data_IF_942448389247
#
_entry.id   IF_942448389247
#
_cell.length_a   1.000
_cell.length_b   1.000
_cell.length_c   1.000
_cell.angle_alpha   90.00
_cell.angle_beta   90.00
_cell.angle_gamma   90.00
#
_symmetry.space_group_name_H-M   'P 1'
#
loop_
_entity.id
_entity.type
_entity.pdbx_description
1 polymer ?
#
# COMPACT_ATOMS: atom_id res chain seq x y z
N UNK A 1 32.64 -26.46 26.32
CA UNK A 1 30.55 -26.23 26.15
C UNK A 1 30.17 -25.22 25.40
N UNK A 2 30.82 -25.05 24.12
CA UNK A 2 30.69 -23.45 23.38
C UNK A 2 29.70 -24.08 22.27
N UNK A 3 29.65 -25.24 22.30
CA UNK A 3 28.05 -25.93 20.72
C UNK A 3 27.09 -25.70 21.06
N UNK A 4 26.55 -25.86 22.34
CA UNK A 4 25.29 -26.30 22.52
C UNK A 4 23.85 -25.00 22.39
N UNK A 5 24.49 -23.77 22.70
CA UNK A 5 24.23 -22.16 22.55
C UNK A 5 24.02 -22.25 21.00
N UNK A 6 24.98 -22.18 20.22
CA UNK A 6 24.62 -22.16 18.57
C UNK A 6 23.52 -22.64 17.83
N UNK A 7 23.48 -24.23 18.24
CA UNK A 7 22.53 -24.91 17.82
C UNK A 7 20.95 -24.73 18.34
N UNK A 8 20.76 -24.40 19.70
CA UNK A 8 19.34 -23.80 19.71
C UNK A 8 19.14 -22.34 19.47
N UNK A 9 20.16 -21.57 19.44
CA UNK A 9 20.23 -20.01 18.52
C UNK A 9 19.18 -20.20 17.23
N UNK A 10 19.88 -20.80 16.06
CA UNK A 10 19.43 -21.63 15.26
C UNK A 10 17.78 -22.59 15.02
N UNK A 11 17.63 -23.29 15.87
CA UNK A 11 16.88 -23.85 15.78
C UNK A 11 15.63 -22.40 15.98
N UNK A 12 15.79 -22.11 16.92
CA UNK A 12 14.42 -20.30 16.99
C UNK A 12 14.52 -19.59 15.96
N UNK A 13 15.32 -19.61 15.44
CA UNK A 13 15.17 -18.30 14.29
C UNK A 13 14.21 -18.89 13.01
N UNK A 14 14.84 -20.73 12.71
CA UNK A 14 14.46 -21.39 12.00
C UNK A 14 12.45 -21.56 12.36
N UNK A 15 12.17 -21.55 13.34
CA UNK A 15 11.20 -22.07 13.87
C UNK A 15 9.97 -20.65 13.96
N UNK A 16 10.77 -19.93 14.23
CA UNK A 16 10.42 -18.02 14.13
C UNK A 16 9.89 -17.70 12.70
N UNK A 17 11.48 -18.04 11.83
CA UNK A 17 11.06 -17.88 10.32
C UNK A 17 10.09 -18.49 9.42
N UNK A 18 9.49 -19.96 9.91
CA UNK A 18 8.89 -20.90 9.78
C UNK A 18 7.54 -20.27 10.01
N UNK A 19 6.88 -19.65 11.19
CA UNK A 19 5.68 -19.28 11.68
C UNK A 19 5.36 -17.61 11.31
N UNK A 20 6.66 -17.02 10.66
CA UNK A 20 6.26 -15.58 10.12
C UNK A 20 6.73 -15.24 8.89
N UNK A 21 7.50 -16.55 8.22
CA UNK A 21 7.33 -15.96 6.69
C UNK A 21 6.75 -15.40 5.48
N UNK A 22 5.25 -15.68 6.04
CA UNK A 22 4.05 -14.46 4.76
C UNK A 22 4.14 -12.97 5.52
N UNK A 23 4.37 -12.87 6.32
CA UNK A 23 3.77 -11.49 6.66
C UNK A 23 5.54 -10.93 6.71
N UNK A 24 6.60 -11.68 6.89
CA UNK A 24 8.16 -11.05 6.02
C UNK A 24 8.68 -10.97 4.95
N UNK A 25 7.77 -12.30 4.04
CA UNK A 25 7.79 -12.00 2.23
C UNK A 25 7.13 -10.78 2.06
N UNK A 26 6.00 -10.55 2.63
CA UNK A 26 5.06 -9.35 2.17
C UNK A 26 5.93 -7.89 2.72
N UNK A 27 6.03 -7.97 3.00
CA UNK A 27 7.13 -6.87 3.93
C UNK A 27 8.22 -6.73 3.00
N UNK A 28 9.06 -7.71 2.72
CA UNK A 28 10.21 -7.65 1.29
C UNK A 28 9.78 -7.65 0.80
N UNK A 29 9.03 -8.06 -0.47
CA UNK A 29 8.25 -7.48 -1.44
C UNK A 29 7.77 -6.17 -2.01
N UNK A 30 7.17 -5.90 -0.71
CA UNK A 30 6.40 -4.50 -0.16
C UNK A 30 7.50 -3.58 -0.24
N UNK A 31 8.76 -3.84 0.26
CA UNK A 31 9.43 -2.58 0.18
C UNK A 31 10.58 -2.46 -0.88
N UNK A 32 10.63 -3.71 -1.38
CA UNK A 32 11.41 -3.71 -2.83
C UNK A 32 11.36 -2.60 -3.91
N UNK A 33 10.43 -2.03 -4.54
CA UNK A 33 10.04 -1.06 -5.29
C UNK A 33 10.64 0.28 -4.86
N UNK A 34 11.02 0.88 -3.30
CA UNK A 34 11.16 1.98 -2.90
C UNK A 34 12.87 1.80 -2.99
N UNK A 35 13.51 0.94 -3.63
CA UNK A 35 14.75 1.02 -4.06
C UNK A 35 14.88 1.97 -5.59
N UNK A 36 14.00 1.98 -5.72
CA UNK A 36 13.70 2.75 -7.32
C UNK A 36 13.91 4.01 -7.05
N UNK A 37 12.73 5.08 -5.71
CA UNK A 37 12.86 6.24 -4.92
C UNK A 37 14.05 6.35 -4.37
N UNK A 38 14.99 5.08 -3.66
CA UNK A 38 15.85 5.61 -3.14
C UNK A 38 17.05 5.98 -3.87
N UNK A 39 17.39 5.72 -5.59
CA UNK A 39 18.19 5.67 -6.12
C UNK A 39 17.80 7.39 -6.67
N UNK A 40 16.84 7.79 -6.39
CA UNK A 40 16.06 9.23 -7.17
C UNK A 40 17.50 10.50 -6.12
N UNK A 41 17.44 10.01 -5.09
CA UNK A 41 17.73 10.58 -3.92
C UNK A 41 19.64 10.54 -4.07
N UNK A 42 20.00 12.05 -4.31
CA UNK A 42 21.49 12.49 -4.08
C UNK A 42 22.12 12.99 -2.86
N UNK A 43 23.40 11.81 -2.39
CA UNK A 43 23.47 12.74 -1.08
C UNK A 43 24.80 13.62 -1.20
N UNK A 44 24.58 14.58 -0.86
CA UNK A 44 25.89 15.04 -0.75
C UNK A 44 26.46 16.02 0.61
N UNK A 45 27.66 15.37 1.03
CA UNK A 45 28.07 15.68 2.64
C UNK A 45 29.31 16.35 2.31
N UNK A 46 29.99 16.78 1.10
CA UNK A 46 30.92 18.16 0.67
C UNK A 46 30.19 19.07 1.60
N UNK A 47 31.64 19.80 2.00
CA UNK A 47 31.24 21.10 2.40
C UNK A 47 30.99 22.34 1.75
N UNK A 48 30.75 21.96 0.23
CA UNK A 48 30.82 23.15 -1.19
C UNK A 48 28.93 22.58 -1.36
N UNK A 49 28.13 21.38 -0.31
CA UNK A 49 26.88 21.04 -1.28
C UNK A 49 26.42 22.51 -0.83
N UNK A 50 24.96 22.53 -1.79
CA UNK A 50 23.91 23.78 -1.28
C UNK A 50 23.27 22.99 -0.53
N UNK A 51 22.99 21.61 -0.82
CA UNK A 51 22.14 21.17 -0.15
C UNK A 51 22.76 19.79 -0.03
N UNK A 52 22.32 18.88 1.80
CA UNK A 52 23.11 17.43 1.54
C UNK A 52 21.97 16.57 0.83
N UNK A 53 20.39 16.62 0.42
CA UNK A 53 19.91 15.91 0.00
C UNK A 53 19.57 16.55 -1.08
N UNK A 54 19.42 16.08 -2.46
CA UNK A 54 19.10 16.40 -3.68
C UNK A 54 18.37 15.41 -4.67
N UNK A 55 17.22 16.01 -5.32
CA UNK A 55 16.95 14.87 -6.43
C UNK A 55 17.09 15.25 -7.70
N UNK A 56 17.16 14.37 -8.60
CA UNK A 56 17.26 14.66 -10.27
C UNK A 56 16.64 14.84 -10.62
N UNK A 57 16.43 15.82 -11.77
CA UNK A 57 15.11 16.28 -12.70
C UNK A 57 15.36 15.08 -13.53
N UNK A 58 14.19 14.50 -14.24
CA UNK A 58 13.93 13.66 -15.54
C UNK A 58 12.91 14.30 -16.64
N UNK A 59 13.33 14.11 -17.62
CA UNK A 59 13.15 14.35 -18.84
C UNK A 59 11.65 13.42 -19.33
N UNK A 60 11.01 13.50 -19.16
CA UNK A 60 9.47 12.49 -19.64
C UNK A 60 9.23 12.47 -20.98
N UNK A 61 8.91 11.67 -22.34
CA UNK A 61 8.54 11.86 -23.04
C UNK A 61 6.54 12.69 -22.94
N UNK A 62 6.01 13.02 -23.94
CA UNK A 62 4.65 13.28 -23.95
C UNK A 62 4.03 12.20 -23.92
N UNK A 63 2.87 11.99 -23.26
CA UNK A 63 1.97 10.97 -23.25
C UNK A 63 1.23 11.07 -24.69
N UNK A 64 1.23 12.23 -25.67
CA UNK A 64 0.32 12.40 -27.05
C UNK A 64 0.96 12.25 -28.09
N UNK A 65 1.13 11.64 -29.20
CA UNK A 65 2.17 11.99 -30.15
C UNK A 65 1.91 13.88 -30.79
N UNK A 66 3.13 14.41 -30.51
CA UNK A 66 2.99 15.64 -30.63
C UNK A 66 2.83 16.83 -29.56
N UNK A 67 3.38 15.54 -28.09
CA UNK A 67 3.06 16.78 -26.93
C UNK A 67 4.95 16.47 -26.65
N UNK A 68 5.28 17.99 -26.06
CA UNK A 68 6.42 18.21 -25.85
C UNK A 68 7.02 17.71 -24.67
N UNK A 69 8.11 16.94 -24.90
CA UNK A 69 8.84 16.61 -23.36
C UNK A 69 8.44 16.90 -21.91
N UNK A 70 8.30 16.85 -20.66
CA UNK A 70 7.83 17.43 -19.65
C UNK A 70 8.74 17.37 -19.03
N UNK A 71 9.79 17.98 -18.55
CA UNK A 71 10.55 18.18 -17.18
C UNK A 71 10.27 17.57 -16.00
N UNK A 72 10.32 16.46 -15.02
CA UNK A 72 9.52 16.25 -13.97
C UNK A 72 11.04 16.63 -13.32
N UNK A 73 10.50 17.18 -11.75
CA UNK A 73 11.39 16.85 -10.71
C UNK A 73 11.17 15.30 -9.71
N UNK A 74 12.66 15.15 -9.52
CA UNK A 74 12.73 13.84 -8.41
C UNK A 74 12.06 13.56 -7.57
N UNK A 75 11.53 14.86 -6.71
CA UNK A 75 10.55 14.80 -6.05
C UNK A 75 9.25 14.45 -6.59
N UNK A 76 8.96 15.17 -7.60
CA UNK A 76 7.57 14.56 -8.50
C UNK A 76 7.39 13.00 -8.71
N UNK A 77 8.81 12.58 -9.14
CA UNK A 77 8.50 11.46 -9.88
C UNK A 77 8.30 10.48 -8.53
N UNK A 78 9.21 11.13 -7.53
CA UNK A 78 9.03 9.74 -6.23
C UNK A 78 7.40 10.18 -5.78
N UNK A 79 6.55 11.36 -6.05
CA UNK A 79 5.25 11.40 -5.77
C UNK A 79 4.74 10.18 -6.49
N UNK A 80 4.95 10.26 -8.20
CA UNK A 80 4.43 9.53 -9.12
C UNK A 80 4.18 7.41 -8.03
N UNK A 81 6.04 7.45 -8.39
CA UNK A 81 6.32 6.02 -8.12
C UNK A 81 5.32 5.26 -6.52
N UNK A 82 5.45 6.36 -5.37
CA UNK A 82 4.82 6.18 -4.17
C UNK A 82 3.41 5.93 -4.49
N UNK A 83 3.05 6.83 -5.26
CA UNK A 83 1.73 6.64 -5.10
C UNK A 83 0.87 6.01 -5.98
N UNK A 84 1.64 5.28 -6.85
CA UNK A 84 1.42 4.29 -7.99
C UNK A 84 1.21 2.83 -6.67
N UNK A 85 1.88 2.80 -6.02
CA UNK A 85 2.46 1.36 -4.81
C UNK A 85 1.72 1.14 -3.60
N UNK A 86 1.26 2.63 -3.67
CA UNK A 86 -0.12 3.14 -2.44
C UNK A 86 -1.17 2.27 -2.45
N UNK A 87 -1.68 2.69 -4.20
CA UNK A 87 -2.87 2.24 -4.56
C UNK A 87 -2.86 0.96 -4.72
N UNK A 88 -1.91 0.42 -5.36
CA UNK A 88 -1.55 -0.95 -5.63
C UNK A 88 -1.60 -1.75 -4.38
N UNK A 89 -1.10 -1.79 -3.32
CA UNK A 89 -1.66 -2.14 -2.15
C UNK A 89 -2.50 -2.38 -1.62
N UNK A 90 -3.10 -0.68 -1.85
CA UNK A 90 -5.03 -0.92 -1.40
C UNK A 90 -5.70 -2.33 -1.69
N UNK A 91 -5.21 -1.96 -3.15
CA UNK A 91 -6.24 -3.08 -3.76
C UNK A 91 -5.89 -4.36 -3.59
N UNK A 92 -4.78 -4.72 -3.55
CA UNK A 92 -4.14 -6.30 -3.17
C UNK A 92 -4.65 -5.88 -1.29
N UNK A 93 -4.79 -5.64 -0.94
CA UNK A 93 -5.42 -5.99 0.65
C UNK A 93 -6.71 -6.40 0.42
N UNK A 94 -7.89 -5.15 -0.11
CA UNK A 94 -8.77 -5.33 -0.19
C UNK A 94 -9.45 -6.60 -1.42
N UNK A 95 -8.85 -7.25 -2.15
CA UNK A 95 -8.68 -7.87 -2.85
C UNK A 95 -8.34 -9.48 -2.02
N UNK A 96 -7.88 -9.39 -1.26
CA UNK A 96 -8.05 -10.45 -0.24
C UNK A 96 -8.43 -11.23 0.18
N UNK A 97 -9.78 -10.76 0.77
CA UNK A 97 -11.04 -11.55 1.32
C UNK A 97 -11.79 -11.92 -0.51
N UNK A 98 -12.39 -11.49 -1.34
CA UNK A 98 -12.62 -11.75 -2.42
C UNK A 98 -11.94 -13.29 -2.95
N UNK A 99 -10.66 -13.08 -2.70
CA UNK A 99 -9.65 -14.15 -3.43
C UNK A 99 -9.66 -15.25 -2.13
N UNK A 100 -10.19 -15.28 -1.16
CA UNK A 100 -10.63 -15.81 0.23
C UNK A 100 -11.48 -17.16 -0.10
N UNK A 101 -12.46 -16.31 -0.95
CA UNK A 101 -14.03 -16.66 -0.86
C UNK A 101 -13.71 -17.62 -2.61
N UNK A 102 -13.34 -17.35 -3.51
CA UNK A 102 -12.79 -18.33 -4.77
C UNK A 102 -11.77 -19.40 -4.10
N UNK A 103 -11.07 -18.63 -3.68
CA UNK A 103 -10.22 -20.05 -3.60
C UNK A 103 -10.23 -21.42 -2.55
N UNK A 104 -10.63 -20.65 -1.13
CA UNK A 104 -11.30 -21.08 0.29
C UNK A 104 -9.78 -20.75 1.30
N UNK A 105 -8.62 -20.91 0.35
CA UNK A 105 -7.48 -20.34 0.82
C UNK A 105 -7.36 -18.75 2.21
N UNK A 106 -7.43 -18.58 3.22
CA UNK A 106 -7.62 -17.32 3.66
C UNK A 106 -6.28 -16.92 4.02
N UNK A 107 -6.13 -15.90 3.89
CA UNK A 107 -4.77 -15.16 3.90
C UNK A 107 -4.74 -14.58 5.48
N UNK A 108 -3.43 -15.21 6.27
CA UNK A 108 -3.29 -14.89 7.51
C UNK A 108 -3.62 -13.23 8.04
N UNK A 109 -3.43 -13.46 9.06
CA UNK A 109 -3.88 -11.54 9.76
C UNK A 109 -2.92 -11.04 10.14
N UNK A 110 -1.69 -11.74 10.24
CA UNK A 110 -0.21 -11.07 9.91
C UNK A 110 -0.04 -10.30 8.59
N UNK A 111 -0.21 -10.96 7.47
CA UNK A 111 -0.29 -11.07 6.12
C UNK A 111 -0.89 -9.89 5.83
N UNK A 112 -2.02 -9.91 6.00
CA UNK A 112 -3.06 -8.65 5.87
C UNK A 112 -2.50 -7.10 6.54
N UNK A 113 -2.02 -7.66 8.00
CA UNK A 113 -1.09 -6.21 8.73
C UNK A 113 0.04 -5.72 7.89
N UNK A 114 0.75 -6.61 7.53
CA UNK A 114 1.90 -6.51 6.78
C UNK A 114 1.81 -5.47 5.61
N UNK A 115 0.45 -5.83 4.78
CA UNK A 115 0.21 -5.04 3.65
C UNK A 115 -0.68 -4.25 3.65
N UNK A 116 -1.26 -3.53 4.91
CA UNK A 116 -1.62 -2.82 5.14
C UNK A 116 -0.94 -1.39 5.99
N UNK A 117 0.29 -1.88 6.50
CA UNK A 117 1.39 -1.20 6.75
C UNK A 117 2.10 -0.51 5.74
N UNK A 118 2.40 -1.56 4.57
CA UNK A 118 3.39 -1.34 3.16
C UNK A 118 2.55 -0.26 2.43
N UNK A 119 0.85 -0.66 2.40
CA UNK A 119 0.29 0.54 1.68
C UNK A 119 0.00 1.86 2.38
N UNK A 120 0.37 2.01 3.73
CA UNK A 120 0.15 3.17 4.36
C UNK A 120 1.58 3.90 4.66
N UNK A 121 2.67 3.23 4.49
CA UNK A 121 4.04 3.56 4.47
C UNK A 121 4.24 4.61 3.08
N UNK A 122 4.01 3.68 2.12
CA UNK A 122 3.86 4.22 0.49
C UNK A 122 2.79 5.60 0.57
N UNK A 123 1.46 5.60 1.10
CA UNK A 123 1.07 6.42 1.31
C UNK A 123 1.64 7.77 1.95
N UNK A 124 2.10 7.66 2.73
CA UNK A 124 3.16 8.50 3.93
C UNK A 124 4.27 9.68 3.15
N UNK A 125 4.90 8.13 2.30
CA UNK A 125 5.97 8.87 1.64
C UNK A 125 5.60 9.31 0.09
N UNK A 126 4.77 9.50 0.09
CA UNK A 126 3.95 9.85 -1.11
C UNK A 126 3.92 11.34 -0.51
N UNK A 127 2.66 11.37 0.24
CA UNK A 127 2.26 12.72 0.75
C UNK A 127 3.65 13.69 1.48
N UNK A 128 4.78 12.91 2.03
CA UNK A 128 6.08 13.42 2.07
C UNK A 128 6.88 14.37 0.81
N UNK A 129 6.77 13.30 -0.38
CA UNK A 129 7.02 14.09 -1.34
C UNK A 129 6.53 15.17 -2.24
N UNK A 130 4.95 14.87 -2.07
CA UNK A 130 3.99 16.00 -2.31
C UNK A 130 4.67 16.82 -1.72
N UNK A 131 4.66 17.34 -0.89
CA UNK A 131 5.07 18.44 0.18
C UNK A 131 6.73 18.84 -0.05
N UNK A 132 7.70 18.15 -0.37
CA UNK A 132 8.66 18.54 -1.24
C UNK A 132 8.43 18.90 -2.57
N UNK A 133 7.80 18.48 -3.38
CA UNK A 133 7.38 18.98 -4.60
C UNK A 133 6.67 20.73 -4.88
N UNK A 134 5.41 20.27 -3.98
CA UNK A 134 4.77 21.01 -4.15
C UNK A 134 4.73 22.27 -2.81
N UNK A 135 5.01 21.94 -2.02
CA UNK A 135 4.54 22.57 -0.59
C UNK A 135 3.43 21.89 0.24
N UNK A 136 3.10 22.03 1.44
CA UNK A 136 2.08 21.54 2.16
C UNK A 136 0.69 22.37 2.04
N UNK A 137 0.97 23.35 1.56
CA UNK A 137 -0.67 24.43 1.10
C UNK A 137 -1.39 24.41 0.13
N UNK A 138 -0.26 23.65 -0.72
CA UNK A 138 -0.82 22.94 -1.90
C UNK A 138 -2.06 22.17 -1.92
N UNK A 139 -2.28 21.12 -0.82
CA UNK A 139 -3.16 20.11 -0.03
C UNK A 139 -4.38 20.42 -0.72
N UNK A 140 -4.79 22.04 -0.17
CA UNK A 140 -5.86 23.20 0.01
C UNK A 140 -6.30 23.54 -1.30
N UNK A 141 -5.66 23.57 -2.20
CA UNK A 141 -6.06 23.83 -3.19
C UNK A 141 -7.29 23.39 -4.22
N UNK A 142 -7.06 21.98 -4.35
CA UNK A 142 -7.72 20.99 -5.04
C UNK A 142 -8.56 20.24 -4.20
N UNK A 143 -9.64 19.77 -4.36
CA UNK A 143 -10.72 19.04 -3.79
C UNK A 143 -10.06 17.50 -4.20
N UNK A 144 -9.22 16.76 -5.33
CA UNK A 144 -8.36 15.60 -5.61
C UNK A 144 -7.31 15.59 -4.40
N UNK A 145 -6.86 16.98 -4.05
CA UNK A 145 -5.46 16.67 -3.01
C UNK A 145 -6.55 16.18 -1.87
N UNK A 146 -7.43 17.01 -1.24
CA UNK A 146 -8.28 17.14 -0.19
C UNK A 146 -8.43 15.74 0.22
N UNK A 147 -9.09 15.15 -0.64
CA UNK A 147 -9.37 13.81 -0.75
C UNK A 147 -8.56 12.76 -0.38
N UNK A 148 -7.08 12.81 -1.36
CA UNK A 148 -6.20 12.51 -0.71
C UNK A 148 -5.77 12.32 0.29
N UNK A 149 -6.08 13.38 0.90
CA UNK A 149 -4.99 13.51 2.54
C UNK A 149 -6.33 13.21 3.56
N UNK A 150 -7.38 13.08 3.43
CA UNK A 150 -8.30 12.40 4.07
C UNK A 150 -8.42 10.78 3.74
N UNK A 151 -7.87 10.50 2.99
CA UNK A 151 -7.24 8.93 2.93
C UNK A 151 -6.58 8.41 3.74
N UNK A 152 -5.12 9.51 3.31
CA UNK A 152 -4.54 9.37 4.73
C UNK A 152 -4.50 9.35 5.67
N UNK A 153 -5.24 10.23 6.37
CA UNK A 153 -5.91 10.19 7.75
C UNK A 153 -5.82 9.24 8.45
N UNK A 154 -7.17 8.59 7.21
CA UNK A 154 -7.70 7.43 7.82
C UNK A 154 -6.64 5.87 7.68
N UNK A 155 -6.19 5.82 6.98
CA UNK A 155 -5.01 4.80 6.52
C UNK A 155 -4.12 5.29 7.78
N UNK A 156 -3.56 6.31 8.36
CA UNK A 156 -2.78 6.07 9.52
C UNK A 156 -3.26 5.67 10.93
N UNK A 157 -5.08 5.92 10.76
CA UNK A 157 -5.62 5.55 11.91
C UNK A 157 -5.50 4.01 12.00
N UNK A 158 -5.78 3.25 10.85
CA UNK A 158 -6.04 1.88 10.34
C UNK A 158 -4.29 0.83 10.78
N UNK A 159 -3.15 2.16 10.13
CA UNK A 159 -2.26 1.44 10.38
C UNK A 159 -1.60 1.58 11.89
N UNK A 160 -2.12 2.19 12.62
CA UNK A 160 -1.73 2.83 14.63
C UNK A 160 -2.91 1.70 15.14
N UNK A 161 -3.70 1.09 14.45
CA UNK A 161 -4.93 0.05 15.14
C UNK A 161 -4.28 -0.82 14.82
N UNK A 162 -3.44 -1.69 13.60
CA UNK A 162 -3.18 -2.28 13.42
C UNK A 162 -2.04 -3.56 13.89
N UNK A 163 -2.19 -3.44 15.55
CA UNK A 163 -1.09 -4.69 15.97
C UNK A 163 -2.26 -5.31 17.44
N UNK A 164 -1.78 -6.14 17.62
CA UNK A 164 -1.80 -7.19 18.70
C UNK A 164 -2.57 -6.49 19.71
N UNK A 165 -2.06 -5.39 20.43
CA UNK A 165 -2.38 -4.86 21.55
C UNK A 165 -3.80 -3.62 21.12
N UNK A 166 -3.31 -3.57 20.03
CA UNK A 166 -5.02 -2.41 19.78
C UNK A 166 -6.11 -3.37 19.78
N UNK A 167 -5.82 -4.40 19.06
CA UNK A 167 -6.87 -5.48 18.94
C UNK A 167 -7.57 -6.08 20.06
N UNK A 168 -6.45 -6.05 21.23
CA UNK A 168 -7.15 -6.72 22.35
C UNK A 168 -7.58 -5.52 22.84
N UNK A 169 -7.51 -4.97 22.97
CA UNK A 169 -8.05 -3.48 23.62
C UNK A 169 -9.72 -2.90 22.75
N UNK A 170 -9.58 -3.30 21.59
CA UNK A 170 -10.50 -2.16 20.97
C UNK A 170 -11.70 -3.30 20.64
N UNK A 171 -11.46 -4.62 20.88
CA UNK A 171 -12.33 -5.83 20.79
C UNK A 171 -13.14 -5.66 19.35
N UNK A 172 -14.10 -5.82 19.57
CA UNK A 172 -15.07 -5.61 18.26
C UNK A 172 -15.46 -4.27 17.73
N UNK A 173 -14.64 -3.42 18.33
CA UNK A 173 -15.25 -1.80 17.71
C UNK A 173 -13.61 -1.88 16.44
N UNK A 174 -12.66 -2.81 16.79
CA UNK A 174 -11.66 -2.99 16.11
C UNK A 174 -12.07 -2.61 14.56
N UNK A 175 -12.78 -4.16 14.57
CA UNK A 175 -13.51 -4.93 13.31
C UNK A 175 -14.21 -3.67 12.21
N UNK A 176 -15.15 -2.56 13.71
CA UNK A 176 -15.84 -1.58 12.78
C UNK A 176 -14.81 -0.78 12.09
N UNK A 177 -13.53 -0.63 13.05
CA UNK A 177 -12.49 0.56 12.32
C UNK A 177 -12.16 -0.02 11.40
N UNK A 178 -11.59 -1.04 11.43
CA UNK A 178 -11.08 -1.71 9.81
C UNK A 178 -12.07 -1.79 9.20
N UNK A 179 -12.91 -1.53 8.94
CA UNK A 179 -14.38 -1.35 7.90
C UNK A 179 -13.83 -0.34 7.14
N UNK A 180 -13.63 0.65 7.36
CA UNK A 180 -13.23 2.27 7.07
C UNK A 180 -11.78 1.98 5.27
N UNK A 181 -11.02 0.60 5.92
CA UNK A 181 -10.28 0.24 5.30
C UNK A 181 -11.16 0.39 2.81
N UNK A 182 -12.41 -0.05 3.29
CA UNK A 182 -12.93 0.23 1.96
C UNK A 182 -13.43 1.73 1.44
N UNK A 183 -13.24 2.43 2.51
CA UNK A 183 -13.89 4.11 2.26
C UNK A 183 -12.59 5.12 1.72
N UNK A 184 -11.37 4.09 2.63
CA UNK A 184 -9.99 4.49 2.01
C UNK A 184 -9.88 4.05 0.36
N UNK A 185 -10.24 2.90 0.13
CA UNK A 185 -10.33 2.20 -1.24
C UNK A 185 -10.81 3.37 -2.50
N UNK A 186 -11.64 3.51 -1.96
CA UNK A 186 -12.91 4.78 -2.92
C UNK A 186 -12.15 5.73 -2.86
N UNK A 187 -12.07 6.60 -1.50
CA UNK A 187 -11.21 7.33 -1.85
C UNK A 187 -9.74 7.68 -2.52
N UNK A 188 -9.02 6.80 -2.49
CA UNK A 188 -7.56 6.39 -3.53
C UNK A 188 -8.22 6.83 -4.95
N UNK A 189 -9.38 5.81 -4.90
CA UNK A 189 -9.82 5.92 -6.93
C UNK A 189 -10.25 7.17 -7.35
N UNK A 190 -10.95 7.77 -6.52
CA UNK A 190 -11.50 9.42 -6.29
C UNK A 190 -10.39 10.28 -6.41
N UNK A 191 -9.39 10.30 -5.78
CA UNK A 191 -8.26 10.65 -5.35
C UNK A 191 -7.66 10.89 -6.84
N UNK A 192 -6.97 10.02 -7.47
CA UNK A 192 -6.08 9.73 -8.67
C UNK A 192 -7.49 10.28 -9.70
N UNK A 193 -8.39 9.87 -9.57
CA UNK A 193 -9.22 9.81 -10.76
C UNK A 193 -9.79 11.55 -11.21
N UNK A 194 -9.97 12.12 -10.27
CA UNK A 194 -9.97 14.09 -10.04
C UNK A 194 -8.73 14.30 -10.44
N UNK A 195 -7.91 14.07 -10.33
CA UNK A 195 -6.44 14.56 -10.59
C UNK A 195 -5.82 13.71 -11.72
N UNK A 196 -6.84 13.41 -12.64
CA UNK A 196 -6.47 12.69 -14.48
C UNK A 196 -4.64 12.49 -13.79
N UNK A 197 -4.18 11.85 -12.67
CA UNK A 197 -2.55 10.96 -12.56
C UNK A 197 -3.01 9.60 -13.28
N UNK A 198 -3.13 8.99 -13.86
CA UNK A 198 -2.60 7.44 -14.25
C UNK A 198 -4.20 7.24 -14.76
N UNK A 199 -3.93 5.61 -15.09
CA UNK A 199 -5.11 4.53 -15.18
C UNK A 199 -5.66 4.51 -14.14
N UNK A 200 -6.62 5.12 -13.62
CA UNK A 200 -7.25 4.49 -12.38
C UNK A 200 -8.55 3.58 -12.22
N UNK A 201 -8.93 3.25 -14.02
CA UNK A 201 -10.09 2.35 -14.16
C UNK A 201 -9.55 1.04 -14.14
N UNK A 202 -8.87 0.29 -14.03
CA UNK A 202 -8.04 -1.00 -13.90
C UNK A 202 -8.50 -1.18 -12.58
N UNK A 203 -7.94 -0.46 -11.47
CA UNK A 203 -8.22 -0.59 -9.82
C UNK A 203 -9.80 -0.48 -9.75
N UNK A 204 -10.35 0.79 -9.69
CA UNK A 204 -12.11 0.68 -10.22
C UNK A 204 -12.85 -0.70 -10.18
N UNK A 205 -12.29 -1.35 -12.06
CA UNK A 205 -12.34 -2.73 -12.45
C UNK A 205 -12.58 -3.78 -10.98
N UNK A 206 -11.01 -3.76 -10.46
CA UNK A 206 -10.64 -4.54 -9.73
C UNK A 206 -11.21 -4.78 -8.48
N UNK A 207 -11.85 -3.61 -7.97
CA UNK A 207 -12.57 -3.13 -6.89
C UNK A 207 -13.96 -3.40 -7.01
N UNK A 208 -14.60 -2.99 -7.83
CA UNK A 208 -16.73 -3.88 -8.20
C UNK A 208 -16.19 -5.68 -8.23
N UNK A 209 -15.09 -5.80 -9.22
CA UNK A 209 -15.57 -6.89 -9.54
C UNK A 209 -15.93 -7.63 -7.54
N UNK A 210 -14.47 -7.00 -6.51
CA UNK A 210 -14.35 -7.58 -5.66
C UNK A 210 -15.50 -7.32 -4.22
N UNK A 211 -15.91 -6.14 -4.76
CA UNK A 211 -17.18 -6.04 -4.12
C UNK A 211 -18.62 -7.54 -4.79
N UNK A 212 -18.48 -7.38 -6.09
CA UNK A 212 -19.26 -8.45 -6.53
C UNK A 212 -19.54 -9.54 -6.04
N UNK A 213 -18.22 -10.13 -5.70
CA UNK A 213 -17.91 -11.35 -5.24
C UNK A 213 -18.22 -12.00 -3.60
N UNK A 214 -18.30 -10.67 -2.71
CA UNK A 214 -18.66 -10.76 -1.44
C UNK A 214 -19.98 -10.24 -1.34
N UNK A 215 -21.00 -9.93 -2.60
CA UNK A 215 -21.95 -9.84 -2.44
C UNK A 215 -22.81 -11.41 -1.97
N UNK A 216 -23.87 -11.48 -0.99
CA UNK A 216 -24.60 -12.29 -0.38
C UNK A 216 -24.63 -14.07 -1.72
N UNK A 217 -25.57 -13.27 -2.48
CA UNK A 217 -25.53 -13.84 -3.90
C UNK A 217 -24.45 -14.84 -4.17
N UNK A 218 -23.57 -14.02 -4.87
CA UNK A 218 -22.04 -14.64 -5.38
C UNK A 218 -21.58 -15.42 -3.92
N UNK A 219 -21.49 -15.08 -3.05
CA UNK A 219 -21.20 -16.14 -1.73
C UNK A 219 -21.52 -17.45 -2.04
N UNK A 220 -23.11 -17.26 -1.74
CA UNK A 220 -24.19 -18.57 -1.49
C UNK A 220 -23.93 -19.41 -3.15
N UNK A 221 -23.85 -19.35 -4.39
CA UNK A 221 -23.62 -19.76 -5.27
C UNK A 221 -22.10 -20.38 -5.34
N UNK A 222 -21.26 -19.93 -4.86
CA UNK A 222 -19.56 -20.43 -5.05
C UNK A 222 -19.50 -21.41 -3.91
N UNK A 223 -20.07 -21.36 -2.51
CA UNK A 223 -20.34 -22.04 -1.59
C UNK A 223 -21.36 -23.47 -2.10
N UNK A 224 -22.26 -23.20 -2.66
CA UNK A 224 -22.78 -24.43 -3.02
C UNK A 224 -21.95 -25.34 -3.96
N UNK A 225 -21.25 -25.08 -5.16
CA UNK A 225 -20.75 -25.56 -6.08
C UNK A 225 -19.56 -26.26 -5.70
N UNK A 226 -18.87 -25.64 -4.65
CA UNK A 226 -17.90 -26.66 -3.67
C UNK A 226 -18.29 -27.46 -2.69
N UNK A 227 -19.40 -27.24 -2.05
CA UNK A 227 -20.19 -28.61 -1.55
C UNK A 227 -20.21 -29.87 -2.35
N UNK A 228 -21.34 -29.37 -3.41
CA UNK A 228 -21.01 -30.34 -4.99
C UNK A 228 -19.78 -30.95 -5.27
N UNK A 229 -18.86 -30.31 -4.86
CA UNK A 229 -18.14 -30.70 -5.56
C UNK A 229 -16.65 -31.56 -4.97
N UNK A 230 -17.14 -31.55 -3.49
CA UNK A 230 -16.32 -32.67 -2.26
C UNK A 230 -17.49 -33.90 -1.95
N UNK A 231 -18.78 -33.75 -2.65
CA UNK A 231 -19.64 -35.29 -2.42
C UNK A 231 -19.32 -36.04 -3.54
#
# INVERSE_FOLDING_TARGET
MVNGKSANSKSIIMNWIKTNWGWVTTIIIGFLPLIGVLKMINLDFSETAETWISMDSFTMPGRRPGELPKVVTGAGMAVKETGEWAIRWIVIILSMTPFSILTGKKPSLWVRQAAGITAFTYAGLHFLFFCVDKGWLETFKEMGFIIGLAAALIMMVLAITSNTRSMKFLRKTWKKIHRFAYLVGVLAILHVALLEHGDWMPYLIIMVIGFLIRSTFFKRSISGYRTRRQS
#
